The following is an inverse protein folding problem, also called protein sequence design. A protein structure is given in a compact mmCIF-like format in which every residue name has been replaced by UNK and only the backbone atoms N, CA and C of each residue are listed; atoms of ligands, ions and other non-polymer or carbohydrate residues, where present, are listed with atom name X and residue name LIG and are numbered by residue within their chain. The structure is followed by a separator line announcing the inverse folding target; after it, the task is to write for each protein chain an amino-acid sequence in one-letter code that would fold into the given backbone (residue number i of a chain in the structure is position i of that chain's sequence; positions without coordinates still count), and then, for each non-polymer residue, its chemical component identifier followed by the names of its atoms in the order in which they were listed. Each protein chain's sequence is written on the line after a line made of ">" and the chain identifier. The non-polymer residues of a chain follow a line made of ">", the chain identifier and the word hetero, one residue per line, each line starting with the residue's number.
data_IF_784666909878
#
_entry.id   IF_784666909878
#
_cell.length_a   1.000
_cell.length_b   1.000
_cell.length_c   1.000
_cell.angle_alpha   90.00
_cell.angle_beta   90.00
_cell.angle_gamma   90.00
#
_symmetry.space_group_name_H-M   'P 1'
#
loop_
_entity.id
_entity.type
_entity.pdbx_description
1 polymer ?
#
# COMPACT_ATOMS: atom_id res chain seq x y z
N UNK A 1 -31.69 12.27 11.76
CA UNK A 1 -30.21 12.14 11.49
C UNK A 1 -29.95 11.73 10.08
N UNK A 2 -29.96 12.96 8.77
CA UNK A 2 -29.68 12.60 7.45
C UNK A 2 -27.93 11.70 8.03
N UNK A 3 -27.78 10.58 7.62
CA UNK A 3 -26.73 10.02 7.19
C UNK A 3 -25.51 10.72 5.85
N UNK A 4 -24.33 11.52 7.12
CA UNK A 4 -23.51 12.02 5.69
C UNK A 4 -23.10 10.71 4.58
N UNK A 5 -23.23 10.74 3.54
CA UNK A 5 -22.76 9.62 2.78
C UNK A 5 -21.52 9.83 3.03
N UNK A 6 -20.40 8.68 3.45
CA UNK A 6 -19.24 8.52 3.37
C UNK A 6 -18.88 9.16 2.19
N UNK A 7 -17.59 10.23 1.90
CA UNK A 7 -17.08 10.77 1.18
C UNK A 7 -15.70 11.48 1.49
N UNK A 8 -14.90 11.20 0.33
CA UNK A 8 -13.52 11.64 -0.20
C UNK A 8 -13.71 12.99 -0.61
N UNK A 9 -15.12 14.01 -0.90
CA UNK A 9 -15.19 15.15 -1.31
C UNK A 9 -14.18 16.15 -0.37
N UNK A 10 -13.75 17.12 -1.15
CA UNK A 10 -12.39 18.14 0.01
C UNK A 10 -11.44 17.13 -0.11
N UNK A 11 -11.26 16.06 0.06
CA UNK A 11 -10.29 15.81 0.48
C UNK A 11 -9.04 15.44 -0.05
N UNK A 12 -7.40 15.54 0.10
CA UNK A 12 -6.68 15.21 -0.87
C UNK A 12 -6.09 14.08 -0.46
N UNK A 13 -5.65 13.21 -1.38
CA UNK A 13 -5.13 11.64 -1.57
C UNK A 13 -3.74 11.44 -1.65
N UNK A 14 -2.78 11.04 -1.26
CA UNK A 14 -1.92 10.97 -1.75
C UNK A 14 -1.44 9.15 -1.29
N UNK A 15 -1.35 8.76 -3.16
CA UNK A 15 -0.94 7.10 -3.39
C UNK A 15 0.86 7.03 -3.60
N UNK A 16 1.37 6.90 -2.66
CA UNK A 16 2.75 6.57 -3.14
C UNK A 16 2.76 4.93 -3.71
N UNK A 17 3.20 4.65 -4.92
CA UNK A 17 3.20 3.66 -5.72
C UNK A 17 1.81 3.39 -6.43
N UNK A 18 1.23 4.67 -6.49
CA UNK A 18 -0.31 4.83 -7.14
C UNK A 18 0.15 4.67 -8.57
N UNK A 19 0.98 4.43 -9.20
CA UNK A 19 0.86 4.56 -10.75
C UNK A 19 0.43 3.08 -11.40
N UNK A 20 0.15 1.97 -10.82
CA UNK A 20 -0.50 0.72 -11.06
C UNK A 20 -1.32 -0.29 -9.98
N UNK A 21 -1.73 -1.36 -10.82
CA UNK A 21 -1.70 -2.37 -9.20
C UNK A 21 -3.20 -2.06 -8.55
N UNK A 22 -2.94 -2.35 -7.39
CA UNK A 22 -3.88 -1.68 -6.37
C UNK A 22 -3.55 -0.08 -5.91
N UNK A 23 -2.81 0.59 -6.09
CA UNK A 23 -2.20 1.85 -5.79
C UNK A 23 -2.88 2.71 -6.99
N UNK A 24 -3.49 2.35 -7.87
CA UNK A 24 -4.07 3.02 -8.61
C UNK A 24 -5.19 2.80 -8.91
N UNK A 25 -5.68 1.55 -8.35
CA UNK A 25 -7.04 1.55 -8.05
C UNK A 25 -7.32 2.06 -6.76
N UNK A 26 -7.14 2.69 -5.98
CA UNK A 26 -6.83 3.19 -4.63
C UNK A 26 -7.13 4.86 -5.04
N UNK A 27 -6.09 5.15 -6.46
CA UNK A 27 -6.15 6.48 -6.81
C UNK A 27 -7.82 6.58 -7.31
N UNK A 28 -7.94 5.85 -8.52
CA UNK A 28 -9.26 5.51 -8.95
C UNK A 28 -10.18 5.63 -8.00
N UNK A 29 -10.76 5.36 -7.23
CA UNK A 29 -11.83 4.79 -6.31
C UNK A 29 -12.05 6.40 -5.36
N UNK A 30 -10.62 6.47 -4.75
CA UNK A 30 -10.83 8.66 -4.08
C UNK A 30 -11.28 9.06 -4.86
N UNK A 31 -10.46 9.17 -6.27
CA UNK A 31 -11.02 9.92 -7.18
C UNK A 31 -12.82 10.21 -7.34
N UNK A 32 -12.91 8.68 -7.43
CA UNK A 32 -14.49 8.51 -7.77
C UNK A 32 -15.73 9.07 -6.76
N UNK A 33 -14.87 9.66 -5.14
CA UNK A 33 -15.79 9.29 -3.84
C UNK A 33 -15.17 11.01 -4.35
N UNK A 34 -14.45 11.90 -4.57
CA UNK A 34 -14.73 13.27 -4.71
C UNK A 34 -13.10 13.54 -4.55
N UNK A 35 -11.97 12.69 -3.89
CA UNK A 35 -10.75 13.35 -3.85
C UNK A 35 -9.97 14.16 -4.34
N UNK A 36 -9.32 14.94 -3.97
CA UNK A 36 -7.97 15.68 -5.38
C UNK A 36 -7.24 14.53 -5.09
N UNK A 37 -6.56 13.79 -6.00
CA UNK A 37 -5.82 12.84 -6.09
C UNK A 37 -3.77 13.37 -6.41
N UNK A 38 -3.29 12.93 -5.66
CA UNK A 38 -1.70 13.01 -6.19
C UNK A 38 -1.32 11.55 -5.88
N UNK A 39 -0.95 11.00 -7.52
CA UNK A 39 -0.62 9.63 -8.07
C UNK A 39 1.29 10.10 -7.62
N UNK A 40 1.71 9.14 -6.92
CA UNK A 40 3.22 8.94 -6.94
C UNK A 40 4.11 7.98 -7.30
N UNK A 41 5.44 7.55 -8.13
CA UNK A 41 5.66 6.82 -7.83
C UNK A 41 7.65 7.29 -8.37
N UNK A 42 8.31 5.89 -8.27
CA UNK A 42 9.33 6.54 -9.08
C UNK A 42 9.94 6.97 -10.00
N UNK A 43 9.09 6.14 -11.05
CA UNK A 43 9.56 6.31 -12.51
C UNK A 43 8.82 7.31 -12.98
N UNK A 44 9.05 8.78 -13.81
CA UNK A 44 8.44 9.23 -14.39
C UNK A 44 7.32 9.36 -15.17
N UNK A 45 7.89 8.04 -16.33
CA UNK A 45 7.10 7.54 -16.94
C UNK A 45 5.95 6.85 -16.48
N UNK A 46 6.14 6.38 -15.84
CA UNK A 46 5.00 5.42 -14.97
C UNK A 46 4.01 6.53 -14.44
N UNK A 47 3.75 7.18 -13.68
CA UNK A 47 3.21 8.57 -13.16
C UNK A 47 2.68 9.26 -14.47
N UNK A 48 3.12 9.90 -15.64
CA UNK A 48 2.90 10.55 -16.78
C UNK A 48 1.65 9.38 -16.98
N UNK A 49 1.87 8.11 -17.28
CA UNK A 49 0.57 7.37 -18.08
C UNK A 49 -0.32 7.19 -17.31
N UNK A 50 -0.15 7.00 -15.82
CA UNK A 50 -1.05 6.98 -14.65
C UNK A 50 -2.29 8.41 -14.66
N UNK A 51 -1.62 9.22 -14.78
CA UNK A 51 -2.49 10.46 -14.83
C UNK A 51 -3.24 10.89 -16.26
N UNK A 52 -2.89 10.55 -17.19
CA UNK A 52 -3.47 10.41 -18.34
C UNK A 52 -4.34 9.61 -18.29
N UNK A 53 -4.29 8.44 -17.49
CA UNK A 53 -5.66 7.25 -17.13
C UNK A 53 -6.52 8.12 -16.41
N UNK A 54 -6.01 8.82 -15.54
CA UNK A 54 -6.89 9.36 -14.49
C UNK A 54 -7.28 10.85 -14.44
N UNK A 55 -8.05 11.97 -15.09
CA UNK A 55 -7.90 12.80 -15.78
C UNK A 55 -8.60 13.63 -14.31
N UNK A 56 -7.52 14.93 -14.16
CA UNK A 56 -7.65 15.42 -13.00
C UNK A 56 -6.93 14.73 -11.97
N UNK A 57 -6.43 13.88 -11.70
CA UNK A 57 -5.65 13.69 -10.61
C UNK A 57 -3.96 14.43 -10.98
N UNK A 58 -3.38 14.65 -9.72
CA UNK A 58 -1.78 15.21 -9.81
C UNK A 58 -0.53 14.15 -10.30
N UNK A 59 0.32 14.30 -10.95
CA UNK A 59 1.18 13.19 -10.89
C UNK A 59 2.70 13.49 -10.43
N UNK A 60 3.45 13.17 -8.95
CA UNK A 60 5.01 13.52 -8.51
C UNK A 60 5.38 12.29 -8.94
N UNK A 61 6.40 12.14 -8.91
CA UNK A 61 7.79 11.72 -8.82
C UNK A 61 8.64 11.27 -7.08
N UNK A 62 8.30 10.14 -6.65
CA UNK A 62 9.29 10.25 -5.33
C UNK A 62 10.26 8.47 -5.23
N UNK A 63 11.57 8.62 -5.20
CA UNK A 63 12.06 7.35 -4.78
C UNK A 63 12.05 7.37 -3.34
N UNK A 64 11.37 5.89 -2.82
CA UNK A 64 11.77 5.54 -1.74
C UNK A 64 12.77 5.64 -0.92
N UNK A 65 13.55 4.87 -2.01
CA UNK A 65 15.32 4.49 -1.81
C UNK A 65 16.17 5.82 -0.78
N UNK A 66 15.66 6.63 -1.71
CA UNK A 66 16.67 8.32 -1.07
C UNK A 66 15.46 9.08 -0.29
N UNK A 67 15.70 9.44 1.47
CA UNK A 67 15.17 10.15 2.24
C UNK A 67 15.27 11.62 1.82
N UNK A 68 16.15 12.08 1.30
CA UNK A 68 16.42 13.38 0.82
C UNK A 68 15.47 13.36 -0.30
N UNK A 69 15.09 12.80 -1.46
CA UNK A 69 14.02 13.00 -2.62
C UNK A 69 13.06 12.90 -1.71
N UNK A 70 12.47 11.73 -0.91
CA UNK A 70 11.12 12.34 0.20
C UNK A 70 10.94 13.53 0.56
N UNK A 71 12.08 13.89 1.33
CA UNK A 71 11.52 14.78 1.75
C UNK A 71 11.20 16.31 0.87
N UNK A 72 12.22 16.00 0.10
CA UNK A 72 11.63 17.23 -0.83
C UNK A 72 9.99 17.07 -1.08
N UNK A 73 10.20 15.67 -2.00
CA UNK A 73 8.33 15.60 -2.10
C UNK A 73 7.45 15.99 -1.25
N UNK A 74 7.80 15.62 -0.03
CA UNK A 74 6.59 15.92 1.14
C UNK A 74 6.55 17.78 1.25
N UNK A 75 7.80 18.12 1.25
CA UNK A 75 7.82 19.42 1.09
C UNK A 75 7.46 20.60 0.58
N UNK A 76 7.23 19.84 -0.77
CA UNK A 76 6.74 20.65 -2.06
C UNK A 76 5.50 19.68 -2.44
N UNK A 77 4.32 19.20 -1.35
CA UNK A 77 3.54 18.67 -1.43
C UNK A 77 2.60 19.68 -1.24
N UNK A 78 3.19 19.93 0.34
CA UNK A 78 1.78 21.08 0.98
C UNK A 78 1.13 19.87 1.44
N UNK A 79 -0.44 20.74 2.42
CA UNK A 79 -1.37 19.69 3.20
C UNK A 79 -1.58 18.92 2.49
N UNK A 80 -2.26 17.65 2.89
CA UNK A 80 -3.10 16.52 2.74
C UNK A 80 -3.79 15.66 3.63
N UNK A 81 -4.89 15.08 3.59
CA UNK A 81 -5.72 14.38 4.54
C UNK A 81 -5.19 12.97 4.76
N UNK A 82 -4.86 11.75 3.25
CA UNK A 82 -5.01 10.94 3.72
C UNK A 82 -3.83 10.29 2.63
N UNK A 83 -2.76 9.48 3.42
CA UNK A 83 -1.60 8.90 2.84
C UNK A 83 -2.28 7.68 2.30
N UNK A 84 -1.72 6.41 1.23
CA UNK A 84 -1.86 5.42 0.89
C UNK A 84 -0.40 4.90 0.36
N UNK A 85 0.19 4.16 0.91
CA UNK A 85 1.80 3.51 0.52
C UNK A 85 1.40 1.85 0.13
N UNK A 86 1.35 1.98 -1.09
CA UNK A 86 1.38 0.58 -1.50
C UNK A 86 2.56 0.15 -2.54
N UNK A 87 3.82 1.02 -2.56
CA UNK A 87 4.94 0.72 -3.49
C UNK A 87 5.91 -0.41 -2.47
N UNK A 88 6.58 -0.89 -3.66
CA UNK A 88 7.14 -2.16 -3.55
C UNK A 88 8.26 -2.58 -4.13
N UNK A 89 9.04 -3.12 -4.32
CA UNK A 89 10.16 -3.86 -5.12
C UNK A 89 10.00 -5.64 -5.26
N UNK A 90 9.52 -5.89 -6.21
CA UNK A 90 9.04 -7.00 -6.82
C UNK A 90 9.96 -7.70 -7.61
N UNK A 91 11.31 -7.01 -7.84
CA UNK A 91 12.15 -7.78 -8.56
C UNK A 91 13.24 -8.59 -8.01
N UNK A 92 13.16 -9.96 -8.96
CA UNK A 92 13.97 -11.09 -8.30
C UNK A 92 13.09 -11.86 -7.51
N UNK A 93 13.15 -13.19 -7.09
CA UNK A 93 12.89 -14.16 -6.34
C UNK A 93 12.21 -13.56 -5.29
N UNK A 94 10.96 -13.73 -4.78
CA UNK A 94 10.61 -13.43 -3.37
C UNK A 94 10.89 -14.33 -2.33
N UNK A 95 10.68 -15.55 -3.28
CA UNK A 95 10.77 -17.27 -2.56
C UNK A 95 12.44 -17.51 -2.38
N UNK A 96 13.29 -17.34 -1.26
CA UNK A 96 14.31 -17.56 -1.10
C UNK A 96 14.98 -17.91 -0.05
N UNK A 97 15.36 -19.53 0.15
CA UNK A 97 15.47 -19.86 1.69
C UNK A 97 16.75 -19.09 2.22
N UNK A 98 16.63 -19.03 3.31
CA UNK A 98 17.43 -18.52 4.44
C UNK A 98 19.00 -19.12 3.92
N UNK A 99 19.46 -20.27 3.65
CA UNK A 99 20.02 -21.09 3.15
C UNK A 99 21.32 -20.24 2.06
N UNK A 100 20.28 -20.12 1.06
CA UNK A 100 20.50 -19.50 0.01
C UNK A 100 20.46 -17.79 -0.01
N UNK A 101 20.10 -16.88 0.94
CA UNK A 101 19.25 -15.80 1.12
C UNK A 101 20.64 -14.89 0.75
N UNK A 102 20.78 -13.76 -0.44
CA UNK A 102 22.16 -13.02 -0.29
C UNK A 102 21.19 -11.89 0.33
N UNK A 103 22.26 -11.43 1.36
CA UNK A 103 22.00 -10.35 2.50
C UNK A 103 22.20 -9.04 1.84
N UNK A 104 22.96 -8.94 0.61
CA UNK A 104 23.20 -7.67 0.00
C UNK A 104 21.47 -7.06 -0.43
N UNK A 105 21.05 -8.33 -1.50
CA UNK A 105 19.96 -7.98 -2.10
C UNK A 105 18.81 -7.94 -1.19
N UNK A 106 18.71 -8.69 -0.04
CA UNK A 106 18.03 -8.76 1.34
C UNK A 106 17.98 -7.41 1.58
N UNK A 107 18.67 -6.44 1.87
CA UNK A 107 18.77 -5.14 2.48
C UNK A 107 18.25 -3.94 1.58
N UNK A 108 18.62 -4.48 0.06
CA UNK A 108 17.92 -3.28 -0.80
C UNK A 108 16.30 -3.58 -1.11
N UNK A 109 16.11 -4.73 -0.64
CA UNK A 109 13.90 -5.08 -0.89
C UNK A 109 13.80 -4.18 0.15
N UNK A 110 14.27 -4.21 1.37
CA UNK A 110 13.80 -3.86 2.71
C UNK A 110 13.92 -1.77 2.85
N UNK A 111 14.77 -1.58 1.69
CA UNK A 111 15.25 -0.23 1.65
C UNK A 111 13.92 0.80 0.94
N UNK A 112 12.97 -0.10 0.24
CA UNK A 112 11.95 0.37 -0.49
C UNK A 112 10.50 -0.11 0.96
N UNK A 113 10.14 -1.45 0.90
CA UNK A 113 9.33 -1.61 1.79
C UNK A 113 9.50 -1.46 3.39
N UNK A 114 10.27 -0.83 4.10
CA UNK A 114 10.30 -0.03 4.86
C UNK A 114 10.77 0.65 5.61
N UNK A 115 12.41 0.86 5.22
CA UNK A 115 12.89 1.92 5.90
C UNK A 115 12.21 3.09 4.56
N UNK A 116 11.98 3.12 3.36
CA UNK A 116 10.98 4.37 2.68
C UNK A 116 9.70 4.44 3.02
N UNK A 117 9.04 3.61 3.29
CA UNK A 117 7.73 3.64 4.61
C UNK A 117 7.73 4.59 5.31
N UNK A 118 9.26 4.32 6.54
CA UNK A 118 9.49 5.30 7.34
C UNK A 118 9.93 6.64 7.05
N UNK A 119 10.71 6.83 6.35
CA UNK A 119 10.94 8.00 5.37
C UNK A 119 9.58 8.62 4.91
N UNK A 120 8.72 7.78 4.16
CA UNK A 120 7.79 8.85 3.85
C UNK A 120 6.41 9.23 4.53
N UNK A 121 6.29 8.14 6.04
CA UNK A 121 5.89 8.45 7.22
C UNK A 121 6.27 9.98 8.21
N UNK A 122 7.52 9.78 8.37
CA UNK A 122 8.90 10.39 8.78
C UNK A 122 8.55 12.11 8.16
N UNK A 123 8.42 12.00 6.83
CA UNK A 123 8.09 13.26 6.68
C UNK A 123 6.34 13.77 6.11
N UNK A 124 5.81 12.75 5.32
CA UNK A 124 4.85 12.78 5.33
C UNK A 124 3.75 13.93 6.83
N UNK A 125 4.21 13.01 8.08
CA UNK A 125 3.22 13.12 9.06
C UNK A 125 3.47 14.86 9.66
N UNK A 126 4.34 15.39 9.11
CA UNK A 126 4.58 17.39 9.33
C UNK A 126 3.42 17.92 8.65
N UNK A 127 2.61 17.48 7.39
CA UNK A 127 1.69 18.28 6.63
C UNK A 127 0.45 17.26 6.50
N UNK A 128 0.27 16.25 6.89
CA UNK A 128 -1.15 15.91 6.83
C UNK A 128 -1.65 16.21 8.20
N UNK A 129 -2.93 16.53 7.82
CA UNK A 129 -4.41 17.08 8.58
C UNK A 129 -4.76 16.02 9.69
N UNK A 130 -4.67 16.83 10.27
CA UNK A 130 -5.01 16.17 12.25
C UNK A 130 -6.10 15.08 12.14
N UNK A 131 -7.08 15.15 11.42
CA UNK A 131 -7.84 13.93 11.16
C UNK A 131 -8.32 12.83 9.92
N UNK A 132 -6.81 13.28 9.75
CA UNK A 132 -6.50 12.17 8.30
C UNK A 132 -5.99 10.29 8.87
N UNK A 133 -5.69 10.18 7.85
CA UNK A 133 -5.07 8.87 7.90
C UNK A 133 -3.77 8.24 6.74
N UNK A 134 -3.16 7.27 7.42
CA UNK A 134 -1.93 6.66 6.70
C UNK A 134 -2.21 5.05 7.02
N UNK A 135 -2.34 4.55 5.51
CA UNK A 135 -2.92 2.77 5.65
C UNK A 135 -1.50 2.66 4.30
N UNK A 136 -0.98 1.78 5.25
CA UNK A 136 0.26 0.82 4.84
C UNK A 136 -0.56 -0.33 3.77
N UNK A 137 0.54 -0.56 3.14
CA UNK A 137 0.37 -2.31 3.06
C UNK A 137 1.95 -3.42 3.18
N UNK A 138 0.77 -4.47 4.10
CA UNK A 138 1.73 -5.81 4.22
C UNK A 138 1.56 -6.68 3.98
N UNK A 139 0.88 -8.17 3.61
CA UNK A 139 0.57 -9.40 3.12
C UNK A 139 0.26 -10.02 3.88
N UNK A 140 -0.17 -11.67 3.12
CA UNK A 140 -0.61 -12.56 3.79
C UNK A 140 0.80 -13.30 4.67
N UNK A 141 1.71 -13.73 3.86
CA UNK A 141 2.90 -13.86 4.32
C UNK A 141 3.36 -13.70 5.49
N UNK A 142 2.69 -12.76 6.28
CA UNK A 142 3.21 -12.11 7.41
C UNK A 142 2.13 -13.02 8.91
N UNK A 143 1.37 -13.77 8.18
CA UNK A 143 0.44 -14.60 9.13
C UNK A 143 0.61 -16.02 8.65
N UNK A 144 0.82 -16.38 7.15
CA UNK A 144 0.40 -17.98 6.89
C UNK A 144 2.23 -17.89 6.27
N UNK A 145 2.89 -18.14 6.85
CA UNK A 145 4.58 -18.20 6.40
C UNK A 145 4.76 -19.52 5.25
N UNK A 146 5.29 -19.17 4.53
CA UNK A 146 6.09 -20.60 3.18
C UNK A 146 7.13 -20.81 3.49
N UNK A 147 7.23 -22.42 3.22
CA UNK A 147 8.69 -22.55 2.68
C UNK A 147 9.71 -21.88 1.86
N UNK A 148 10.92 -21.37 1.58
CA UNK A 148 11.57 -20.22 0.88
C UNK A 148 10.75 -18.94 1.08
N UNK A 149 10.42 -18.82 1.99
CA UNK A 149 9.91 -16.95 2.22
C UNK A 149 9.95 -16.30 3.75
N UNK A 150 11.29 -16.66 4.45
CA UNK A 150 11.52 -15.98 5.48
C UNK A 150 11.45 -14.64 5.35
N UNK A 151 12.18 -13.88 4.46
CA UNK A 151 11.91 -12.57 4.40
C UNK A 151 10.87 -11.38 4.43
N UNK A 152 10.15 -12.16 3.20
CA UNK A 152 8.42 -11.50 3.00
C UNK A 152 7.49 -11.62 4.23
N UNK A 153 8.15 -12.87 4.61
CA UNK A 153 7.27 -13.02 5.84
C UNK A 153 7.44 -11.99 7.04
N UNK A 154 8.84 -11.63 7.36
CA UNK A 154 9.29 -10.66 8.26
C UNK A 154 9.27 -9.30 8.09
N UNK A 155 8.98 -8.89 6.88
CA UNK A 155 8.71 -7.61 5.81
C UNK A 155 7.19 -7.53 6.35
N UNK A 156 6.35 -8.30 6.00
CA UNK A 156 4.92 -7.87 6.08
C UNK A 156 4.71 -7.72 7.74
N UNK A 157 5.34 -8.34 8.49
CA UNK A 157 5.12 -8.22 10.23
C UNK A 157 5.51 -7.28 10.52
N UNK A 158 6.84 -7.04 10.31
CA UNK A 158 7.55 -5.41 10.05
C UNK A 158 6.65 -4.34 10.24
N UNK A 159 5.98 -4.09 8.94
CA UNK A 159 5.14 -3.45 8.58
C UNK A 159 3.80 -3.28 9.27
N UNK A 160 3.20 -4.25 9.70
CA UNK A 160 1.83 -4.37 10.70
C UNK A 160 2.30 -4.04 11.80
N UNK A 161 3.22 -3.96 12.68
CA UNK A 161 3.44 -3.87 13.87
C UNK A 161 4.03 -2.06 13.92
N UNK A 162 4.42 -1.89 12.63
CA UNK A 162 5.16 -0.33 12.60
C UNK A 162 3.96 0.40 12.50
N UNK A 163 2.59 0.10 12.10
CA UNK A 163 1.25 0.65 12.12
C UNK A 163 0.65 0.77 13.28
N UNK A 164 1.04 -0.23 14.06
CA UNK A 164 0.47 -0.32 15.50
C UNK A 164 1.15 0.78 15.77
N UNK A 165 2.63 0.66 16.06
CA UNK A 165 3.27 1.35 16.79
C UNK A 165 3.34 3.25 16.24
N UNK A 166 2.91 3.06 15.40
CA UNK A 166 2.06 5.14 14.44
C UNK A 166 1.23 5.18 14.84
N UNK A 167 0.69 4.29 15.45
CA UNK A 167 -0.86 4.43 15.66
C UNK A 167 -0.94 5.49 16.91
N UNK A 168 -0.43 4.77 17.67
CA UNK A 168 0.25 6.00 19.34
C UNK A 168 0.92 7.23 18.97
N UNK A 169 1.76 6.98 18.27
CA UNK A 169 3.54 7.61 18.27
C UNK A 169 2.70 9.10 17.28
N UNK A 170 1.52 8.91 16.26
CA UNK A 170 1.13 10.00 15.59
C UNK A 170 -0.61 10.14 16.28
N UNK A 171 -1.00 10.09 17.07
CA UNK A 171 -2.15 10.34 17.06
C UNK A 171 -2.43 11.64 17.34
N UNK A 172 -3.27 12.19 16.73
CA UNK A 172 -4.82 12.06 16.64
C UNK A 172 -4.96 11.17 15.06
N UNK A 173 -3.77 11.26 14.58
CA UNK A 173 -3.58 10.86 13.01
C UNK A 173 -3.70 9.22 12.70
N UNK A 174 -4.62 8.73 12.30
CA UNK A 174 -5.12 7.62 12.20
C UNK A 174 -3.87 6.58 11.04
N UNK A 175 -3.48 5.73 11.47
CA UNK A 175 -2.64 4.82 11.12
C UNK A 175 -2.87 3.63 11.02
N UNK A 176 -3.26 2.60 9.63
CA UNK A 176 -3.53 1.22 9.47
C UNK A 176 -2.84 0.43 8.63
N UNK A 177 -2.50 -0.85 8.48
CA UNK A 177 -2.33 -1.47 7.23
C UNK A 177 -3.63 -2.49 6.53
N UNK A 178 -3.66 -2.85 5.57
CA UNK A 178 -4.22 -3.76 4.97
C UNK A 178 -3.61 -4.69 4.32
N UNK A 179 -3.81 -5.94 4.88
CA UNK A 179 -2.98 -7.25 4.62
C UNK A 179 -3.97 -7.76 3.54
N UNK A 180 -3.55 -7.61 1.84
CA UNK A 180 -3.72 -8.16 0.57
C UNK A 180 -3.75 -9.51 0.60
N UNK A 181 -4.35 -10.18 0.07
CA UNK A 181 -4.12 -11.64 -0.46
C UNK A 181 -3.72 -11.47 -1.84
N UNK A 182 -3.55 -12.35 -2.66
CA UNK A 182 -3.61 -12.92 -4.16
C UNK A 182 -4.54 -11.83 -4.68
N UNK A 183 -3.38 -10.40 -5.24
CA UNK A 183 -4.05 -9.26 -6.36
C UNK A 183 -3.57 -9.97 -7.68
N UNK A 184 -4.43 -9.50 -8.65
CA UNK A 184 -4.39 -9.53 -9.93
C UNK A 184 -3.75 -8.56 -10.79
N UNK A 185 -2.63 -7.92 -9.81
CA UNK A 185 -2.02 -6.95 -10.69
C UNK A 185 -1.51 -7.10 -11.95
N UNK A 186 -0.53 -5.99 -12.98
CA UNK A 186 0.17 -6.66 -14.09
C UNK A 186 1.48 -7.73 -14.12
N UNK A 187 2.06 -7.81 -12.63
CA UNK A 187 2.90 -8.67 -12.20
C UNK A 187 2.28 -9.74 -11.84
N UNK A 188 1.38 -10.13 -10.71
CA UNK A 188 0.75 -11.13 -10.89
C UNK A 188 0.31 -11.79 -12.10
N UNK A 189 -0.13 -11.69 -13.15
CA UNK A 189 -0.77 -11.89 -14.40
C UNK A 189 0.25 -12.52 -15.26
N UNK A 190 1.72 -12.28 -14.96
CA UNK A 190 2.69 -12.50 -15.34
C UNK A 190 2.84 -13.75 -14.85
N UNK A 191 2.28 -14.73 -13.82
CA UNK A 191 2.64 -16.20 -13.49
C UNK A 191 1.63 -17.23 -13.80
N UNK A 192 2.53 -18.18 -14.69
CA UNK A 192 1.42 -19.35 -15.21
C UNK A 192 0.82 -19.81 -14.26
N UNK A 193 -0.56 -19.75 -15.42
CA UNK A 193 -2.03 -19.85 -14.71
C UNK A 193 -2.19 -21.18 -13.94
N UNK A 194 -1.48 -22.49 -14.15
CA UNK A 194 -1.44 -23.57 -13.15
C UNK A 194 -0.84 -23.32 -11.83
N UNK A 195 0.15 -22.03 -11.49
CA UNK A 195 0.71 -21.48 -10.19
C UNK A 195 -0.64 -20.90 -9.48
N UNK A 196 -1.17 -19.81 -10.37
CA UNK A 196 -2.33 -19.16 -9.88
C UNK A 196 -3.41 -20.03 -9.60
N UNK A 197 -3.98 -20.43 -10.25
CA UNK A 197 -4.93 -21.90 -9.64
C UNK A 197 -4.49 -22.68 -8.66
N UNK A 198 -3.16 -23.40 -8.08
CA UNK A 198 -2.61 -23.71 -6.88
C UNK A 198 -3.14 -23.10 -5.81
N UNK A 199 -2.75 -21.69 -5.94
CA UNK A 199 -2.57 -20.65 -5.01
C UNK A 199 -4.22 -20.27 -4.60
N UNK A 200 -5.32 -20.05 -5.39
CA UNK A 200 -6.62 -19.94 -5.17
C UNK A 200 -7.54 -20.78 -5.06
N UNK A 201 -7.06 -22.30 -5.18
CA UNK A 201 -8.12 -23.32 -4.96
C UNK A 201 -8.52 -23.39 -3.44
N UNK A 202 -7.68 -23.20 -2.59
CA UNK A 202 -7.88 -23.75 -1.45
C UNK A 202 -8.72 -22.64 -0.63
N UNK A 203 -9.07 -21.41 -1.24
CA UNK A 203 -9.23 -20.13 -0.45
C UNK A 203 -11.06 -20.50 -0.55
N UNK A 204 -11.08 -19.55 0.93
CA UNK A 204 -13.08 -20.23 0.73
C UNK A 204 -13.51 -18.97 -0.28
N UNK A 205 -12.68 -18.16 -0.82
CA UNK A 205 -13.57 -17.38 -2.07
C UNK A 205 -12.31 -17.78 -3.26
N UNK A 206 -12.57 -18.66 -4.18
CA UNK A 206 -11.36 -19.15 -4.74
C UNK A 206 -11.23 -18.95 -5.89
N UNK A 207 -10.79 -17.26 -6.00
CA UNK A 207 -10.11 -16.71 -7.21
C UNK A 207 -8.98 -15.15 -5.97
N UNK A 208 -8.21 -15.11 -7.48
CA UNK A 208 -7.35 -13.74 -6.76
C UNK A 208 -8.41 -12.77 -6.70
N UNK A 209 -8.66 -11.63 -6.28
CA UNK A 209 -8.77 -10.45 -5.81
C UNK A 209 -8.51 -9.57 -7.01
N UNK A 210 -9.70 -8.37 -7.79
CA UNK A 210 -8.76 -7.53 -8.38
C UNK A 210 -8.64 -6.30 -7.82
N UNK A 211 -7.57 -5.33 -8.19
CA UNK A 211 -7.11 -4.35 -7.70
C UNK A 211 -7.89 -3.40 -6.98
N UNK A 212 -9.17 -3.38 -7.71
CA UNK A 212 -10.71 -2.38 -7.47
C UNK A 212 -11.15 -3.16 -5.94
N UNK A 213 -10.90 -4.18 -5.52
CA UNK A 213 -11.52 -5.01 -4.50
C UNK A 213 -10.56 -4.96 -3.57
N UNK A 214 -8.90 -4.94 -3.42
CA UNK A 214 -8.79 -4.48 -2.60
C UNK A 214 -8.32 -3.01 -2.15
N UNK A 215 -8.79 -1.87 -3.04
CA UNK A 215 -8.76 -0.88 -2.74
C UNK A 215 -10.01 -0.20 -1.90
N UNK A 216 -11.14 -0.85 -1.96
CA UNK A 216 -11.79 -0.82 -1.32
C UNK A 216 -12.00 -0.65 0.17
N UNK A 217 -10.80 -1.54 1.29
CA UNK A 217 -9.96 -1.89 2.08
C UNK A 217 -9.28 -0.27 2.21
N UNK A 218 -8.67 0.43 1.69
CA UNK A 218 -7.80 1.44 1.70
C UNK A 218 -8.90 2.90 1.91
N UNK A 219 -10.31 2.87 1.02
CA UNK A 219 -10.60 4.17 1.17
C UNK A 219 -11.69 3.75 2.34
N UNK A 220 -12.03 2.68 2.89
CA UNK A 220 -12.72 2.58 3.62
C UNK A 220 -11.97 2.91 5.40
N UNK A 221 -10.50 2.60 4.93
CA UNK A 221 -9.32 3.27 6.71
C UNK A 221 -9.72 4.79 6.00
N UNK A 222 -10.02 5.40 5.40
CA UNK A 222 -9.65 6.76 4.59
C UNK A 222 -11.10 7.04 5.65
N UNK A 223 -12.17 6.86 5.12
CA UNK A 223 -13.32 6.92 5.84
C UNK A 223 -13.89 7.09 6.76
N UNK A 224 -13.66 5.57 7.60
CA UNK A 224 -13.80 4.79 9.33
C UNK A 224 -12.74 6.06 9.82
N UNK A 225 -13.38 6.94 10.45
CA UNK A 225 -12.74 8.13 11.76
C UNK A 225 -12.54 7.16 12.91
N UNK A 226 -12.86 5.91 13.36
CA UNK A 226 -12.44 5.64 14.50
C UNK A 226 -12.08 4.14 14.58
N UNK A 227 -11.26 3.88 12.99
CA UNK A 227 -10.11 3.13 12.84
C UNK A 227 -8.93 3.09 12.76
N UNK A 228 -7.89 2.68 13.74
CA UNK A 228 -6.65 3.12 13.87
C UNK A 228 -5.86 1.96 14.66
N UNK A 229 -4.83 1.45 14.49
CA UNK A 229 -3.84 0.37 14.82
C UNK A 229 -4.36 -1.35 14.15
N UNK A 230 -5.09 -1.09 12.73
CA UNK A 230 -5.90 -2.62 12.22
C UNK A 230 -5.15 -2.81 11.35
N UNK A 231 -5.08 -3.95 11.42
CA UNK A 231 -4.66 -4.83 10.14
C UNK A 231 -6.24 -5.09 10.03
N UNK A 232 -6.38 -4.76 8.26
CA UNK A 232 -7.38 -5.36 7.63
C UNK A 232 -6.91 -6.32 6.37
N UNK A 233 -7.56 -7.45 6.59
CA UNK A 233 -7.29 -8.67 5.74
C UNK A 233 -8.25 -8.54 4.59
N UNK A 234 -8.05 -8.58 3.18
CA UNK A 234 -8.70 -8.65 1.79
C UNK A 234 -8.11 -9.78 1.38
N UNK A 235 -7.88 -11.03 1.54
CA UNK A 235 -7.74 -12.18 1.12
C UNK A 235 -8.30 -13.34 0.55
N UNK A 236 -9.33 -13.00 0.45
CA UNK A 236 -10.65 -14.35 0.17
C UNK A 236 -10.69 -15.38 1.08
N UNK A 237 -10.15 -15.16 2.36
CA UNK A 237 -10.06 -16.16 3.52
C UNK A 237 -8.79 -16.96 3.64
N UNK A 238 -7.76 -16.27 2.83
CA UNK A 238 -6.93 -17.09 2.90
C UNK A 238 -6.21 -17.21 4.42
N UNK A 239 -6.55 -16.58 5.24
CA UNK A 239 -5.75 -16.47 6.76
C UNK A 239 -6.52 -17.75 7.40
N UNK A 240 -7.64 -18.48 6.88
CA UNK A 240 -8.45 -19.48 7.75
C UNK A 240 -8.03 -20.84 6.88
N UNK A 241 -6.82 -20.94 5.87
CA UNK A 241 -6.28 -21.99 5.37
C UNK A 241 -5.54 -22.20 5.05
#
# INVERSE_FOLDING_TARGET
>A
MTGTAMSLDGKRVVVIGGASGIGFAIAELAHAQGAAVVIASSTPANVNAAVERLPGATGRTVDLRDEANVAGFFGELGAFDHLAITAGDWSGSMFVSIRDLDLAQARERLSVRFWGVLAAVKHGCRTIAQDGSITLTSGMLAHRPRKGAPLPTAMGGAVEYLARGLAMDLSPVRVNAVCPGLVLTDHVKQMPEAMLQSMVAPLPVPRAASPAEAAKAYVYLMLNGYATGQILPVDGGGLLV
#
